data_IF_861165468374
#
_entry.id   IF_861165468374
#
_cell.length_a   1.000
_cell.length_b   1.000
_cell.length_c   1.000
_cell.angle_alpha   90.00
_cell.angle_beta   90.00
_cell.angle_gamma   90.00
#
_symmetry.space_group_name_H-M   'P 1'
#
loop_
_entity.id
_entity.type
_entity.pdbx_description
1 polymer ?
#
# COMPACT_ATOMS: atom_id res chain seq x y z
N UNK A 1 -32.51 1.77 11.12
CA UNK A 1 -31.35 1.48 9.89
C UNK A 1 -30.77 2.78 9.79
N UNK A 2 -29.62 3.11 9.79
CA UNK A 2 -28.87 4.32 10.35
C UNK A 2 -27.93 4.60 9.01
N UNK A 3 -28.75 5.34 8.27
CA UNK A 3 -28.30 5.99 6.66
C UNK A 3 -27.05 6.81 6.75
N UNK A 4 -26.53 7.04 7.76
CA UNK A 4 -25.49 8.07 7.87
C UNK A 4 -24.10 7.12 8.09
N UNK A 5 -24.30 5.97 8.36
CA UNK A 5 -22.80 5.00 8.48
C UNK A 5 -22.22 4.91 7.17
N UNK A 6 -22.58 4.51 5.94
CA UNK A 6 -22.22 4.54 4.65
C UNK A 6 -22.14 5.43 3.76
N UNK A 7 -21.94 6.66 4.14
CA UNK A 7 -21.95 7.80 3.25
C UNK A 7 -20.60 8.00 2.56
N UNK A 8 -20.42 7.80 1.24
CA UNK A 8 -19.15 7.89 0.78
C UNK A 8 -19.47 9.45 -0.07
N UNK A 9 -17.92 10.32 0.28
CA UNK A 9 -18.29 11.69 -0.41
C UNK A 9 -17.00 12.00 -0.56
N UNK A 10 -16.79 12.99 -2.57
CA UNK A 10 -15.16 13.84 -2.06
C UNK A 10 -15.66 14.90 -1.87
N UNK A 11 -14.71 15.80 -0.59
CA UNK A 11 -14.60 16.67 -0.20
C UNK A 11 -13.60 17.58 -0.72
N UNK A 12 -13.78 19.12 -1.33
CA UNK A 12 -12.97 19.70 -1.46
C UNK A 12 -12.12 20.69 -0.25
N UNK A 13 -10.45 20.53 -0.66
CA UNK A 13 -9.83 21.02 0.52
C UNK A 13 -9.69 21.88 0.68
N UNK A 14 -10.06 22.60 1.55
CA UNK A 14 -10.30 24.33 1.77
C UNK A 14 -9.27 25.05 2.03
N UNK A 15 -7.90 24.42 1.85
CA UNK A 15 -6.33 25.08 1.80
C UNK A 15 -6.26 25.50 0.12
N UNK A 16 -6.15 23.96 0.23
CA UNK A 16 -5.54 23.53 -1.46
C UNK A 16 -6.64 23.15 -2.20
N UNK A 17 -7.37 24.42 -3.00
CA UNK A 17 -8.93 24.05 -3.84
C UNK A 17 -8.76 22.69 -5.04
N UNK A 18 -7.36 22.69 -5.66
CA UNK A 18 -7.48 21.41 -5.97
C UNK A 18 -7.58 20.02 -5.90
N UNK A 19 -7.04 19.75 -4.08
CA UNK A 19 -7.45 18.75 -3.28
C UNK A 19 -8.83 18.31 -3.47
N UNK A 20 -8.90 16.92 -3.40
CA UNK A 20 -9.95 16.30 -2.88
C UNK A 20 -9.97 15.03 -2.13
N UNK A 21 -10.36 15.18 -1.00
CA UNK A 21 -10.58 14.11 0.51
C UNK A 21 -11.68 13.01 0.26
N UNK A 22 -11.57 11.90 0.14
CA UNK A 22 -12.37 10.59 -0.18
C UNK A 22 -12.89 10.47 1.60
N UNK A 23 -13.76 10.48 1.90
CA UNK A 23 -14.90 10.39 3.20
C UNK A 23 -15.29 8.99 3.23
N UNK A 24 -15.67 8.60 4.29
CA UNK A 24 -16.15 7.19 4.35
C UNK A 24 -17.07 7.53 5.82
N UNK A 25 -18.44 7.42 6.10
CA UNK A 25 -18.81 7.90 7.09
C UNK A 25 -18.13 9.18 8.09
N UNK A 26 -17.74 10.03 7.37
CA UNK A 26 -16.69 11.12 7.89
C UNK A 26 -15.14 10.95 8.50
N UNK A 27 -14.61 9.67 8.11
CA UNK A 27 -13.66 9.15 7.87
C UNK A 27 -12.56 9.79 6.93
N UNK A 28 -11.59 10.20 7.08
CA UNK A 28 -10.55 10.07 5.84
C UNK A 28 -10.04 8.90 5.39
N UNK A 29 -10.18 8.52 4.09
CA UNK A 29 -9.94 7.36 3.56
C UNK A 29 -8.69 7.46 2.54
N UNK A 30 -8.20 8.69 1.47
CA UNK A 30 -7.65 8.64 0.33
C UNK A 30 -7.64 10.64 0.29
N UNK A 31 -6.47 10.75 -0.32
CA UNK A 31 -6.56 12.29 -0.83
C UNK A 31 -6.11 12.49 -2.46
N UNK A 32 -6.61 13.11 -2.74
CA UNK A 32 -5.98 13.49 -4.26
C UNK A 32 -5.74 14.78 -4.43
N UNK A 33 -4.97 15.15 -5.32
CA UNK A 33 -4.59 17.01 -5.63
C UNK A 33 -5.15 16.39 -7.59
N UNK A 34 -6.11 16.54 -7.84
CA UNK A 34 -6.52 16.43 -9.68
C UNK A 34 -5.55 17.43 -10.54
N UNK A 35 -4.76 18.84 -10.18
CA UNK A 35 -4.13 19.23 -11.19
C UNK A 35 -2.86 18.86 -10.61
N UNK A 36 -2.17 18.24 -9.63
CA UNK A 36 -0.80 18.25 -8.94
C UNK A 36 -0.59 16.76 -8.62
N UNK A 37 -0.93 15.66 -9.15
CA UNK A 37 -0.70 14.25 -9.06
C UNK A 37 0.96 13.88 -8.14
N UNK A 38 1.48 14.82 -8.29
CA UNK A 38 3.03 14.38 -7.48
C UNK A 38 2.47 14.67 -5.90
N UNK A 39 1.78 15.90 -5.67
CA UNK A 39 1.32 16.13 -4.30
C UNK A 39 1.00 14.87 -3.76
N UNK A 40 1.57 14.56 -2.69
CA UNK A 40 1.07 13.27 -1.51
C UNK A 40 1.24 13.68 -0.23
N UNK A 41 -0.48 13.99 0.12
CA UNK A 41 -0.74 14.18 1.33
C UNK A 41 -0.69 13.63 2.49
N UNK A 42 -1.14 12.38 2.44
CA UNK A 42 -0.38 11.15 3.74
C UNK A 42 0.68 11.00 3.63
N UNK A 43 1.34 10.82 4.82
CA UNK A 43 2.87 10.15 5.33
C UNK A 43 2.61 9.11 4.81
N UNK A 44 2.34 7.69 4.53
CA UNK A 44 2.71 6.69 4.28
C UNK A 44 2.28 6.41 2.92
N UNK A 45 1.55 7.38 2.32
CA UNK A 45 1.10 7.40 0.71
C UNK A 45 2.65 7.97 -0.04
N UNK A 46 3.09 8.94 0.77
CA UNK A 46 4.79 9.51 0.61
C UNK A 46 5.80 8.42 0.18
N UNK A 47 5.54 7.76 1.51
CA UNK A 47 7.06 6.62 1.58
C UNK A 47 6.66 5.18 0.76
N UNK A 48 5.08 4.95 0.45
CA UNK A 48 4.94 4.62 -0.42
C UNK A 48 5.52 4.60 -1.80
N UNK A 49 5.13 5.53 -2.19
CA UNK A 49 5.81 6.59 -3.26
C UNK A 49 7.61 6.52 -3.65
N UNK A 50 7.83 7.04 -2.62
CA UNK A 50 9.26 6.77 -2.53
C UNK A 50 10.31 5.34 -2.72
N UNK A 51 9.34 4.56 -2.13
CA UNK A 51 9.91 2.98 -2.08
C UNK A 51 9.61 2.68 -3.81
N UNK A 52 8.52 2.74 -4.13
CA UNK A 52 8.20 2.48 -5.61
C UNK A 52 9.01 3.30 -6.51
N UNK A 53 9.56 3.91 -6.40
CA UNK A 53 10.84 5.09 -7.23
C UNK A 53 11.90 4.29 -6.98
N UNK A 54 12.29 3.70 -6.26
CA UNK A 54 13.19 2.42 -6.37
C UNK A 54 13.27 1.21 -7.16
N UNK A 55 11.93 0.88 -7.43
CA UNK A 55 12.07 -0.26 -8.31
C UNK A 55 12.77 -0.47 -9.24
N UNK A 56 12.87 0.49 -10.12
CA UNK A 56 13.33 0.80 -11.37
C UNK A 56 14.13 2.20 -11.22
N UNK A 57 14.98 2.22 -12.51
CA UNK A 57 15.47 3.28 -12.72
C UNK A 57 14.04 4.66 -12.84
N UNK A 58 14.55 5.73 -12.68
CA UNK A 58 13.51 7.19 -12.76
C UNK A 58 13.00 7.26 -14.35
N UNK A 59 11.99 7.17 -14.11
CA UNK A 59 11.06 7.70 -15.61
C UNK A 59 11.21 6.13 -16.28
N UNK A 60 11.20 4.95 -16.09
CA UNK A 60 11.34 3.79 -16.74
C UNK A 60 9.67 3.28 -16.28
N UNK A 61 8.86 2.78 -17.32
CA UNK A 61 7.83 2.17 -17.32
C UNK A 61 7.43 1.09 -16.26
N UNK A 62 6.70 1.02 -15.64
CA UNK A 62 6.40 -0.17 -14.76
C UNK A 62 5.27 -1.39 -15.26
N UNK A 63 5.74 -2.33 -14.59
CA UNK A 63 4.00 -3.14 -14.71
C UNK A 63 3.31 -3.37 -13.74
N UNK A 64 2.18 -2.23 -12.97
CA UNK A 64 1.81 -2.21 -11.47
C UNK A 64 0.16 -3.25 -10.95
N UNK A 65 0.13 -3.65 -9.68
CA UNK A 65 -0.92 -3.92 -9.19
C UNK A 65 -1.09 -3.07 -7.83
N UNK A 66 -2.31 -2.15 -8.22
CA UNK A 66 -2.45 -1.65 -7.04
C UNK A 66 -4.40 -2.70 -6.24
N UNK A 67 -3.73 -3.45 -5.22
CA UNK A 67 -4.81 -4.02 -4.25
C UNK A 67 -5.12 -2.78 -3.58
N UNK A 68 -6.55 -2.00 -3.83
CA UNK A 68 -7.09 -1.05 -3.16
C UNK A 68 -6.85 0.14 -3.67
N UNK A 69 -7.95 0.18 -4.21
CA UNK A 69 -7.97 2.27 -5.10
C UNK A 69 -8.25 3.53 -4.48
N UNK A 70 -9.16 3.51 -3.55
CA UNK A 70 -9.52 4.70 -2.74
C UNK A 70 -9.71 5.72 -4.35
N UNK A 71 -9.33 6.96 -3.86
CA UNK A 71 -9.28 8.41 -4.26
C UNK A 71 -7.89 7.92 -5.56
N UNK A 72 -7.51 7.09 -5.60
CA UNK A 72 -6.46 6.39 -6.89
C UNK A 72 -5.41 7.34 -7.24
N UNK A 73 -5.11 7.91 -6.08
CA UNK A 73 -3.80 8.75 -5.44
C UNK A 73 -2.05 8.30 -6.39
N UNK A 74 -2.34 6.82 -5.80
CA UNK A 74 -0.87 6.09 -6.23
C UNK A 74 -0.85 6.20 -7.52
N UNK A 75 -1.92 5.82 -7.92
CA UNK A 75 -1.98 5.65 -10.31
C UNK A 75 -2.17 6.61 -10.27
N UNK A 76 -2.70 7.29 -10.09
CA UNK A 76 -2.23 9.24 -10.83
C UNK A 76 -0.66 9.59 -10.46
N UNK A 77 -0.08 9.62 -9.61
CA UNK A 77 0.88 10.02 -8.92
C UNK A 77 2.08 8.93 -10.40
N UNK A 78 1.89 7.62 -10.00
CA UNK A 78 2.26 6.77 -11.02
C UNK A 78 2.22 7.16 -12.22
N UNK A 79 1.41 7.80 -12.88
CA UNK A 79 1.35 7.88 -14.33
C UNK A 79 1.95 9.18 -14.74
N UNK A 80 1.69 10.18 -13.63
CA UNK A 80 2.97 11.20 -13.62
C UNK A 80 4.10 11.01 -13.84
N UNK A 81 4.38 10.22 -12.43
CA UNK A 81 6.06 10.28 -12.46
C UNK A 81 6.64 8.83 -13.21
N UNK A 82 6.32 8.12 -14.00
CA UNK A 82 6.80 6.78 -14.84
C UNK A 82 5.10 6.57 -16.46
N UNK A 83 4.91 7.94 -16.86
CA UNK A 83 4.30 7.34 -17.98
C UNK A 83 4.29 6.21 -18.72
N UNK A 84 3.52 5.88 -19.39
CA UNK A 84 3.13 4.41 -20.42
C UNK A 84 3.63 3.21 -19.11
N UNK A 85 3.52 3.23 -18.32
CA UNK A 85 3.31 2.36 -16.84
C UNK A 85 2.08 1.65 -17.24
N UNK A 86 1.99 0.12 -17.29
CA UNK A 86 0.89 -0.64 -16.88
C UNK A 86 0.01 -0.63 -15.58
N UNK A 87 -1.11 -0.17 -15.22
CA UNK A 87 -1.46 -0.34 -14.07
C UNK A 87 -2.90 -1.13 -14.41
N UNK A 88 -2.73 -2.09 -13.43
CA UNK A 88 -4.10 -2.27 -12.79
C UNK A 88 -4.22 -2.05 -11.32
N UNK A 89 -5.86 -1.85 -10.93
CA UNK A 89 -6.23 -1.18 -9.72
C UNK A 89 -7.51 -2.49 -9.69
N UNK A 90 -7.14 -2.77 -8.67
CA UNK A 90 -8.36 -3.77 -7.58
C UNK A 90 -9.06 -3.23 -6.92
N UNK A 91 -10.16 -2.84 -6.76
CA UNK A 91 -10.87 -1.81 -5.40
C UNK A 91 -12.10 -2.58 -5.50
N UNK A 92 -12.57 -2.86 -4.27
CA UNK A 92 -13.81 -4.00 -3.80
C UNK A 92 -15.21 -3.22 -3.82
N UNK A 93 -14.80 -1.97 -3.44
CA UNK A 93 -16.15 -1.11 -3.09
C UNK A 93 -16.03 -0.21 -4.51
N UNK A 94 -17.93 -1.17 -5.51
CA UNK A 94 -18.05 -0.45 -6.66
C UNK A 94 -18.76 1.03 -6.25
N UNK A 95 -19.02 1.58 -5.22
CA UNK A 95 -19.70 2.57 -4.79
C UNK A 95 -18.59 4.03 -4.99
N UNK A 96 -17.52 3.14 -4.25
CA UNK A 96 -15.92 4.48 -4.75
C UNK A 96 -15.57 4.37 -6.08
N UNK A 97 -15.41 3.43 -6.80
CA UNK A 97 -15.11 3.27 -8.14
C UNK A 97 -16.36 4.40 -9.13
N UNK A 98 -16.96 4.03 -8.84
CA UNK A 98 -18.96 5.42 -9.50
C UNK A 98 -18.17 5.96 -9.26
N UNK A 99 -18.34 6.45 -7.60
CA UNK A 99 -17.93 8.25 -7.09
C UNK A 99 -16.58 8.80 -7.54
N UNK A 100 -16.06 7.89 -7.86
CA UNK A 100 -14.44 8.43 -8.23
C UNK A 100 -14.00 8.74 -9.85
N UNK A 101 -14.85 8.20 -10.16
CA UNK A 101 -15.31 7.75 -11.70
C UNK A 101 -16.05 9.18 -12.37
N UNK A 102 -16.71 9.54 -11.53
CA UNK A 102 -17.58 10.49 -11.89
C UNK A 102 -17.31 11.92 -11.46
N UNK A 103 -16.63 12.23 -10.57
CA UNK A 103 -16.34 13.17 -9.28
C UNK A 103 -14.81 13.50 -10.12
N UNK A 104 -13.89 12.91 -10.20
CA UNK A 104 -12.37 13.17 -10.59
C UNK A 104 -12.26 12.50 -12.38
N UNK A 105 -11.22 14.08 -12.60
CA UNK A 105 -10.40 13.63 -13.90
C UNK A 105 -10.21 12.36 -14.47
N UNK A 106 -10.88 11.69 -15.62
CA UNK A 106 -10.56 10.44 -15.95
C UNK A 106 -8.96 9.87 -16.02
N UNK A 107 -8.66 8.95 -15.74
CA UNK A 107 -7.16 8.15 -15.62
C UNK A 107 -6.75 7.98 -17.03
N UNK A 108 -5.11 7.99 -17.30
CA UNK A 108 -4.80 7.67 -19.15
C UNK A 108 -5.03 6.10 -19.18
N UNK A 109 -5.12 5.88 -20.35
CA UNK A 109 -6.06 4.74 -20.75
C UNK A 109 -5.01 3.55 -20.49
N UNK A 110 -3.92 3.47 -19.76
CA UNK A 110 -2.87 2.69 -19.08
C UNK A 110 -3.21 2.22 -17.66
N UNK A 111 -3.89 2.85 -17.28
CA UNK A 111 -4.36 2.90 -15.91
C UNK A 111 -5.93 1.80 -15.84
N UNK A 112 -6.02 0.94 -15.52
CA UNK A 112 -7.21 -0.06 -15.26
C UNK A 112 -7.51 0.03 -14.14
N UNK A 113 -9.22 0.02 -13.67
CA UNK A 113 -9.59 -0.15 -12.25
C UNK A 113 -10.86 -1.16 -13.18
N UNK A 114 -10.77 -2.24 -12.09
CA UNK A 114 -11.75 -3.22 -11.77
C UNK A 114 -12.75 -3.24 -10.22
N UNK A 115 -13.46 -3.63 -10.37
CA UNK A 115 -14.47 -3.84 -9.00
C UNK A 115 -14.03 -5.58 -8.82
N UNK A 116 -13.39 -5.61 -7.72
CA UNK A 116 -13.39 -7.14 -7.30
C UNK A 116 -12.44 -7.40 -5.86
N UNK A 117 -12.61 -8.12 -5.68
CA UNK A 117 -11.90 -8.85 -4.09
C UNK A 117 -10.36 -8.87 -4.85
N UNK A 118 -9.51 -8.23 -3.83
CA UNK A 118 -7.61 -8.57 -4.03
C UNK A 118 -7.55 -9.90 -4.33
N UNK A 119 -8.09 -10.60 -2.96
CA UNK A 119 -7.75 -12.12 -3.15
C UNK A 119 -7.71 -12.91 -4.28
N UNK A 120 -8.98 -12.53 -4.57
CA UNK A 120 -9.90 -13.15 -6.13
C UNK A 120 -8.49 -12.96 -7.21
N UNK A 121 -8.44 -11.48 -7.33
CA UNK A 121 -7.93 -10.90 -8.20
C UNK A 121 -6.48 -11.58 -8.08
N UNK A 122 -5.84 -11.50 -7.54
CA UNK A 122 -4.21 -12.17 -7.41
C UNK A 122 -3.99 -13.72 -7.13
N UNK A 123 -4.72 -14.23 -7.21
CA UNK A 123 -5.21 -15.75 -7.47
C UNK A 123 -4.72 -15.69 -9.15
N UNK A 124 -6.18 -15.09 -9.64
CA UNK A 124 -6.24 -15.38 -11.17
C UNK A 124 -4.92 -14.49 -12.09
N UNK A 125 -4.14 -14.19 -11.52
CA UNK A 125 -3.06 -13.27 -12.09
C UNK A 125 -1.61 -14.45 -12.12
N UNK A 126 -1.41 -14.22 -13.79
CA UNK A 126 -0.49 -15.27 -13.96
C UNK A 126 1.07 -14.99 -13.16
N UNK A 127 1.84 -15.75 -13.40
CA UNK A 127 3.49 -15.91 -12.37
C UNK A 127 3.98 -14.30 -13.18
N UNK A 128 5.02 -13.60 -12.27
CA UNK A 128 6.00 -12.92 -12.98
C UNK A 128 5.32 -11.84 -13.23
N UNK A 129 4.25 -11.22 -13.13
CA UNK A 129 3.46 -10.01 -14.30
C UNK A 129 3.71 -8.77 -13.78
N UNK A 130 4.38 -8.59 -12.74
CA UNK A 130 4.31 -7.41 -12.01
C UNK A 130 5.65 -7.17 -11.29
N UNK A 131 6.17 -5.74 -11.93
CA UNK A 131 7.46 -4.73 -10.83
C UNK A 131 7.17 -4.98 -9.53
N UNK A 132 5.85 -4.13 -9.60
CA UNK A 132 5.52 -3.61 -8.40
C UNK A 132 3.99 -3.91 -8.13
N UNK A 133 4.05 -4.63 -6.73
CA UNK A 133 2.43 -4.76 -5.81
C UNK A 133 2.23 -3.85 -5.01
N UNK A 134 1.37 -3.06 -5.24
CA UNK A 134 0.98 -2.58 -3.92
C UNK A 134 -0.29 -2.50 -3.13
N UNK A 135 -0.45 -2.91 -1.73
CA UNK A 135 -1.38 -3.00 -0.55
C UNK A 135 -1.58 -2.03 -0.20
N UNK A 136 -2.89 -1.66 -0.08
CA UNK A 136 -3.89 -0.43 0.65
C UNK A 136 -5.13 -0.90 0.75
N UNK A 137 -5.55 -1.92 1.43
CA UNK A 137 -6.45 -2.67 1.42
C UNK A 137 -7.00 -2.76 3.13
N UNK A 138 -8.11 -2.04 3.05
CA UNK A 138 -9.22 -1.73 4.18
C UNK A 138 -10.57 -1.64 4.12
N UNK A 139 -11.05 -2.22 5.11
CA UNK A 139 -12.85 -2.08 5.66
C UNK A 139 -12.50 -1.95 6.80
N UNK A 140 -13.29 -0.46 6.78
CA UNK A 140 -13.59 0.13 8.56
C UNK A 140 -12.04 0.08 9.31
N UNK A 141 -11.23 0.84 8.61
CA UNK A 141 -9.71 0.88 9.43
C UNK A 141 -8.99 -0.41 9.77
N UNK A 142 -9.18 -1.39 9.33
CA UNK A 142 -9.11 -3.03 9.72
C UNK A 142 -8.48 -3.45 8.08
N UNK A 143 -7.39 -4.04 7.74
CA UNK A 143 -6.94 -4.96 6.94
C UNK A 143 -7.40 -5.83 7.08
N UNK A 144 -8.64 -6.72 6.02
CA UNK A 144 -9.30 -7.74 6.14
C UNK A 144 -8.52 -9.06 6.28
N UNK A 145 -8.80 -9.94 6.98
CA UNK A 145 -8.05 -11.19 7.35
C UNK A 145 -7.35 -12.25 6.17
N UNK A 146 -8.04 -12.45 5.14
CA UNK A 146 -7.89 -13.05 3.97
C UNK A 146 -6.80 -12.54 3.22
N UNK A 147 -6.35 -11.15 3.31
CA UNK A 147 -5.38 -10.76 2.59
C UNK A 147 -4.17 -10.40 3.55
N UNK A 148 -4.04 -10.91 4.78
CA UNK A 148 -3.36 -10.71 5.48
C UNK A 148 -2.24 -12.55 6.10
N UNK A 149 -2.65 -13.11 5.23
CA UNK A 149 -1.91 -14.62 5.51
C UNK A 149 -0.70 -15.04 4.77
N UNK A 150 0.21 -16.20 5.08
CA UNK A 150 1.15 -16.65 4.20
C UNK A 150 1.02 -17.09 2.81
N UNK A 151 -0.35 -17.38 2.70
CA UNK A 151 -0.77 -18.36 1.32
C UNK A 151 -1.19 -16.87 -0.04
N UNK A 152 -1.43 -15.63 0.64
CA UNK A 152 -2.08 -14.50 0.05
C UNK A 152 -0.48 -13.78 0.31
N UNK A 153 0.09 -13.86 0.77
CA UNK A 153 1.76 -12.84 0.85
C UNK A 153 2.42 -14.25 -0.77
N UNK A 154 2.39 -15.51 -0.48
CA UNK A 154 2.69 -16.07 -1.76
C UNK A 154 2.14 -16.21 -2.76
N UNK A 155 0.71 -15.82 -2.94
CA UNK A 155 0.28 -15.42 -4.69
C UNK A 155 0.72 -14.14 -4.80
N UNK A 156 1.15 -13.18 -3.69
CA UNK A 156 1.87 -12.05 -4.22
C UNK A 156 3.20 -12.01 -4.37
N UNK A 157 4.19 -12.90 -4.45
CA UNK A 157 5.43 -13.35 -4.61
C UNK A 157 5.51 -13.89 -5.59
N UNK A 158 4.59 -14.84 -6.09
CA UNK A 158 4.09 -15.37 -7.33
C UNK A 158 4.15 -14.44 -8.84
N UNK A 159 3.05 -13.46 -8.49
CA UNK A 159 3.03 -12.57 -9.40
C UNK A 159 3.97 -11.66 -9.69
N UNK A 160 4.79 -10.95 -8.54
CA UNK A 160 6.29 -10.45 -8.67
C UNK A 160 7.19 -10.95 -9.49
N UNK A 161 7.62 -10.46 -10.20
CA UNK A 161 9.41 -10.84 -11.26
C UNK A 161 10.19 -11.13 -9.93
N UNK A 162 10.96 -11.49 -10.13
CA UNK A 162 12.45 -11.96 -9.66
C UNK A 162 12.53 -10.60 -8.12
N UNK A 163 12.63 -9.72 -9.04
CA UNK A 163 13.65 -8.70 -8.53
C UNK A 163 12.20 -7.50 -8.09
N UNK A 164 10.93 -7.93 -8.43
CA UNK A 164 10.11 -7.10 -8.02
C UNK A 164 9.54 -6.66 -6.61
N UNK A 165 8.62 -5.61 -6.39
CA UNK A 165 8.39 -5.07 -5.09
C UNK A 165 7.30 -4.91 -4.72
N UNK A 166 7.15 -5.79 -3.45
CA UNK A 166 5.90 -5.51 -2.35
C UNK A 166 6.08 -4.54 -1.29
N UNK A 167 5.04 -3.47 -1.37
CA UNK A 167 4.15 -2.59 -0.30
C UNK A 167 3.35 -2.47 -0.31
N UNK A 168 2.67 -2.61 1.19
CA UNK A 168 2.10 -2.99 1.89
C UNK A 168 1.86 -1.63 3.37
N UNK A 169 0.95 -0.93 2.92
CA UNK A 169 0.37 -0.11 4.03
C UNK A 169 0.04 -1.54 5.42
N UNK A 170 0.10 -1.10 6.66
CA UNK A 170 -0.28 -1.52 7.87
C UNK A 170 -0.72 -0.11 8.52
N UNK A 171 -1.81 -0.08 9.29
CA UNK A 171 -2.43 0.79 10.44
C UNK A 171 -2.37 -0.14 11.20
N UNK A 172 -1.65 0.48 12.40
CA UNK A 172 -1.30 -0.05 14.00
C UNK A 172 -1.28 0.58 15.00
N UNK A 173 -1.38 0.55 16.00
CA UNK A 173 -1.42 1.58 17.56
C UNK A 173 -0.06 0.51 18.32
N UNK A 174 0.42 1.08 19.19
CA UNK A 174 1.24 0.60 20.37
C UNK A 174 0.31 -0.79 21.05
N UNK A 175 0.96 -1.74 21.01
CA UNK A 175 2.60 -2.22 21.00
C UNK A 175 2.83 -2.86 19.79
N UNK A 176 2.35 -2.26 18.83
CA UNK A 176 2.45 -2.98 16.86
C UNK A 176 2.19 -4.38 16.50
N UNK A 177 1.41 -4.80 17.29
CA UNK A 177 0.98 -6.74 17.56
C UNK A 177 0.67 -6.86 15.87
N UNK A 178 0.00 -6.25 15.06
CA UNK A 178 -0.68 -6.15 13.84
C UNK A 178 0.69 -5.84 12.96
N UNK A 179 1.87 -5.12 12.85
CA UNK A 179 2.67 -5.02 12.28
C UNK A 179 3.72 -6.19 12.60
N UNK A 180 3.76 -6.50 13.71
CA UNK A 180 4.82 -7.82 13.96
C UNK A 180 4.36 -8.71 13.58
N UNK A 181 3.25 -9.23 13.98
CA UNK A 181 2.67 -10.44 12.85
C UNK A 181 2.72 -9.99 11.38
N UNK A 182 2.12 -9.35 10.87
CA UNK A 182 2.20 -9.08 8.78
C UNK A 182 3.96 -9.17 8.98
N UNK A 183 5.05 -8.76 9.30
CA UNK A 183 6.33 -9.29 8.94
C UNK A 183 6.62 -10.40 9.22
N UNK A 184 6.10 -11.05 10.37
CA UNK A 184 6.28 -12.33 10.16
C UNK A 184 5.90 -12.99 9.45
N UNK A 185 4.66 -12.90 8.84
CA UNK A 185 3.87 -13.60 7.74
C UNK A 185 4.56 -13.30 6.34
N UNK A 186 4.83 -11.77 5.95
CA UNK A 186 5.76 -11.80 4.90
C UNK A 186 7.02 -12.40 5.01
N UNK A 187 7.97 -12.26 6.12
CA UNK A 187 9.19 -12.93 6.26
C UNK A 187 9.11 -14.82 5.44
N UNK A 188 7.68 -15.36 5.94
CA UNK A 188 7.45 -16.56 5.42
C UNK A 188 7.63 -16.89 4.52
N UNK A 189 7.33 -15.67 3.30
CA UNK A 189 7.62 -15.83 2.00
C UNK A 189 8.37 -15.28 1.16
N UNK A 190 8.99 -13.94 1.39
CA UNK A 190 9.85 -13.17 0.96
C UNK A 190 11.01 -13.30 1.62
N UNK A 191 11.92 -13.12 0.15
CA UNK A 191 13.44 -13.57 0.41
C UNK A 191 14.54 -12.02 1.24
N UNK A 192 13.71 -10.77 1.24
CA UNK A 192 13.69 -9.64 1.97
C UNK A 192 12.53 -8.88 2.58
N UNK A 193 12.90 -8.55 3.67
CA UNK A 193 11.38 -7.55 4.65
C UNK A 193 12.07 -6.42 5.51
N UNK A 194 11.44 -4.73 4.94
CA UNK A 194 12.03 -4.31 5.71
C UNK A 194 10.25 -3.50 6.30
N UNK A 195 10.83 -2.47 7.25
CA UNK A 195 9.86 -1.55 7.84
C UNK A 195 10.12 -0.11 7.84
N UNK A 196 9.51 0.54 6.87
CA UNK A 196 9.12 2.23 7.00
C UNK A 196 8.37 3.29 8.04
N UNK A 197 8.57 3.89 8.53
CA UNK A 197 7.29 4.63 9.44
C UNK A 197 7.92 5.96 10.16
N UNK A 198 7.43 6.50 10.14
CA UNK A 198 7.80 7.83 11.65
C UNK A 198 8.30 6.70 12.74
N UNK A 199 9.57 8.09 13.27
CA UNK A 199 10.48 7.27 14.39
C UNK A 199 9.74 6.89 15.42
N UNK A 200 8.63 7.28 15.82
CA UNK A 200 7.54 7.74 16.88
C UNK A 200 6.95 6.36 16.91
N UNK A 201 6.45 5.61 15.65
CA UNK A 201 5.45 4.71 15.36
C UNK A 201 6.32 3.60 15.17
N UNK A 202 7.71 3.52 14.91
CA UNK A 202 8.50 2.52 14.96
C UNK A 202 9.38 2.23 16.06
N UNK A 203 9.18 2.95 17.69
CA UNK A 203 9.14 2.93 18.43
C UNK A 203 7.88 2.67 19.67
N UNK A 204 6.74 2.54 18.94
CA UNK A 204 5.69 2.03 19.51
C UNK A 204 4.93 3.27 20.00
N UNK A 205 5.36 4.30 19.63
CA UNK A 205 5.15 5.61 20.80
C UNK A 205 3.58 6.09 20.67
N UNK A 206 3.49 5.73 18.90
CA UNK A 206 1.96 6.76 18.30
C UNK A 206 1.02 5.80 17.39
N UNK A 207 -0.10 5.75 17.19
CA UNK A 207 -1.08 5.07 16.39
C UNK A 207 -0.47 6.10 14.97
N UNK A 208 -0.85 5.00 13.80
CA UNK A 208 -0.23 5.75 12.34
C UNK A 208 -0.29 4.39 11.47
N UNK A 209 0.65 4.88 10.25
CA UNK A 209 0.63 3.67 9.29
C UNK A 209 2.19 3.75 9.13
N UNK A 210 2.39 2.50 9.36
CA UNK A 210 3.61 1.83 8.66
C UNK A 210 3.64 1.13 7.31
N UNK A 211 4.51 1.57 6.12
CA UNK A 211 4.82 0.51 5.43
C UNK A 211 5.84 -0.37 5.14
N UNK A 212 5.49 -1.47 4.70
CA UNK A 212 6.26 -2.78 4.87
C UNK A 212 6.86 -2.56 3.27
N UNK A 213 7.87 -3.22 3.25
CA UNK A 213 8.44 -3.50 1.58
C UNK A 213 9.45 -5.23 1.56
N UNK A 214 8.74 -5.75 0.82
CA UNK A 214 9.10 -7.16 0.42
C UNK A 214 9.76 -7.25 -0.87
N UNK A 215 10.13 -7.80 -1.12
CA UNK A 215 10.70 -8.59 -2.66
C UNK A 215 11.45 -10.29 -2.44
N UNK A 216 11.32 -11.01 -3.28
CA UNK A 216 11.07 -12.34 -3.47
C UNK A 216 12.79 -12.70 -3.42
N UNK A 217 13.66 -11.76 -3.92
CA UNK A 217 14.92 -11.78 -3.78
C UNK A 217 15.24 -11.62 -2.65
N UNK A 218 16.60 -12.86 -2.20
CA UNK A 218 17.26 -12.33 -0.93
C UNK A 218 17.89 -11.51 -0.98
N UNK A 219 18.18 -10.47 0.12
CA UNK A 219 18.86 -9.16 0.21
C UNK A 219 18.55 -8.21 -1.09
N UNK A 220 16.97 -7.86 -1.68
CA UNK A 220 17.02 -7.54 -2.86
C UNK A 220 16.57 -6.33 -3.12
N UNK A 221 16.57 -6.17 -1.14
CA UNK A 221 16.11 -4.43 -1.18
C UNK A 221 17.10 -3.19 -0.99
N UNK A 222 16.77 -2.30 -1.80
CA UNK A 222 17.68 -1.42 -1.76
C UNK A 222 17.78 -0.03 -0.45
N UNK A 223 17.78 -1.14 1.14
CA UNK A 223 17.59 -0.75 2.32
C UNK A 223 18.45 0.94 2.32
N UNK A 224 19.64 1.03 1.95
CA UNK A 224 20.21 2.07 2.41
C UNK A 224 19.63 3.24 1.55
N UNK A 225 19.02 3.47 -0.21
CA UNK A 225 18.44 3.87 0.03
C UNK A 225 16.90 4.42 0.10
N UNK A 226 16.37 3.06 0.68
CA UNK A 226 14.69 3.63 1.48
C UNK A 226 15.10 3.93 2.93
N UNK A 227 16.65 3.89 3.52
CA UNK A 227 16.65 4.84 4.42
C UNK A 227 16.53 6.04 4.37
N UNK A 228 17.78 6.34 3.32
CA UNK A 228 18.28 7.98 3.06
C UNK A 228 16.55 8.39 2.62
N UNK A 229 15.84 7.72 1.94
CA UNK A 229 14.33 8.21 1.32
C UNK A 229 13.06 8.61 2.30
N UNK A 230 13.56 7.36 3.49
CA UNK A 230 12.38 7.80 4.14
C UNK A 230 12.98 8.69 5.61
N UNK A 231 14.36 9.06 5.84
CA UNK A 231 15.15 10.40 6.34
C UNK A 231 14.49 11.61 5.77
N UNK A 232 14.28 11.99 4.20
CA UNK A 232 14.31 13.15 3.71
C UNK A 232 12.88 13.43 3.22
N UNK A 233 11.54 12.32 4.39
CA UNK A 233 10.51 12.76 4.12
C UNK A 233 10.12 13.97 4.94
N UNK A 234 9.03 15.16 4.40
CA UNK A 234 8.92 15.95 5.73
C UNK A 234 8.29 15.86 6.75
N UNK A 235 7.96 14.24 7.10
CA UNK A 235 7.89 14.20 8.20
C UNK A 235 8.90 12.68 8.51
N UNK A 236 10.49 12.65 8.85
CA UNK A 236 11.33 12.32 8.72
C UNK A 236 10.84 10.72 9.68
N UNK A 237 11.46 9.86 8.93
CA UNK A 237 11.20 8.20 9.53
C UNK A 237 12.50 7.95 9.46
N UNK A 238 12.30 6.29 9.67
CA UNK A 238 13.22 5.33 10.04
C UNK A 238 13.14 4.38 9.27
N UNK A 239 13.72 3.24 9.84
CA UNK A 239 13.73 1.83 8.77
C UNK A 239 13.96 0.96 9.84
N UNK A 240 13.31 -0.39 10.00
CA UNK A 240 13.92 -1.56 10.24
C UNK A 240 14.02 -2.65 9.35
N UNK A 241 15.36 -3.70 9.32
CA UNK A 241 15.89 -4.34 8.73
C UNK A 241 16.91 -5.24 9.66
N UNK A 242 17.28 -6.28 8.87
CA UNK A 242 17.99 -7.71 9.57
C UNK A 242 17.82 -7.55 11.35
N UNK A 243 19.07 -6.75 11.91
CA UNK A 243 18.79 -7.18 13.00
C UNK A 243 17.74 -6.75 14.04
N UNK A 244 17.64 -5.46 13.62
CA UNK A 244 16.40 -4.72 14.21
C UNK A 244 15.36 -4.72 13.90
N UNK A 245 14.90 -5.31 12.45
CA UNK A 245 13.57 -6.02 12.45
C UNK A 245 13.50 -7.33 13.26
N UNK A 246 14.33 -8.16 13.10
CA UNK A 246 14.58 -9.85 14.12
C UNK A 246 14.05 -8.80 15.71
N UNK A 247 14.49 -7.94 16.40
CA UNK A 247 14.34 -7.63 17.80
C UNK A 247 12.74 -7.29 17.67
N UNK A 248 12.30 -6.23 16.85
CA UNK A 248 11.28 -5.67 16.25
C UNK A 248 10.03 -6.78 16.50
N UNK A 249 9.88 -7.87 15.45
CA UNK A 249 9.48 -9.13 15.26
C UNK A 249 9.21 -10.01 16.67
N UNK A 250 9.92 -9.80 17.33
CA UNK A 250 10.04 -10.32 18.78
C UNK A 250 9.16 -11.95 18.46
N UNK A 251 9.36 -12.58 18.36
CA UNK A 251 9.11 -14.16 18.32
C UNK A 251 7.12 -14.24 17.95
N UNK A 252 7.18 -12.75 17.43
CA UNK A 252 5.68 -12.98 16.30
C UNK A 252 5.44 -14.08 15.52
N UNK A 253 4.14 -14.79 15.14
CA UNK A 253 4.15 -15.66 14.50
C UNK A 253 3.15 -15.26 13.12
N UNK A 254 3.41 -15.77 11.84
CA UNK A 254 3.22 -15.62 10.55
C UNK A 254 1.59 -16.01 10.90
N UNK A 255 0.28 -15.75 10.47
CA UNK A 255 -0.92 -16.29 10.02
C UNK A 255 -0.98 -16.68 8.73
N UNK A 256 -1.52 -17.79 9.10
CA UNK A 256 -2.16 -18.59 7.96
C UNK A 256 -3.55 -18.80 7.82
N UNK A 257 -4.28 -19.30 6.70
CA UNK A 257 -5.79 -19.46 6.24
C UNK A 257 -6.78 -20.59 7.12
N UNK A 258 -5.38 -21.45 7.90
CA UNK A 258 -5.36 -22.74 8.71
C UNK A 258 -6.19 -22.32 10.16
N UNK A 259 -5.86 -21.40 10.33
CA UNK A 259 -5.92 -20.52 11.80
C UNK A 259 -7.33 -20.85 12.10
N UNK A 260 -8.81 -20.46 11.27
CA UNK A 260 -9.55 -20.31 11.26
C UNK A 260 -10.77 -21.43 11.92
N UNK A 261 -9.93 -22.83 11.45
CA UNK A 261 -10.87 -24.09 11.49
C UNK A 261 -10.55 -24.62 13.07
N UNK A 262 -10.24 -23.82 13.98
CA UNK A 262 -10.33 -24.02 15.73
C UNK A 262 -11.15 -23.17 16.27
#
# INVERSE_FOLDING_TARGET
MNRAADRLELVTDPVRRTGRTLLSAGVEQSYVDVEDPRHLHFEYVRRIAAAAELAAPAGTPLDVLHLGGGALTLPRWLAATRPGSAQRVVERDAAVVELVARELPPLPPEVRVEVADAREAITATPTASYDLVIADIYRAARMPRHVRTVEFAAQVARTLRPDGLYLVNVTDLPPLVGTRVQVATLRATFGDVCVLGDRRMLRGRRYGNLVLAATPRPGGLPVGRLAVAALRDPVPGGLLHASALDMFVAGARPVSDDEDAR
#
